data_IF_945959838619
#
_entry.id   IF_945959838619
#
_cell.length_a   1.000
_cell.length_b   1.000
_cell.length_c   1.000
_cell.angle_alpha   90.00
_cell.angle_beta   90.00
_cell.angle_gamma   90.00
#
_symmetry.space_group_name_H-M   'P 1'
#
loop_
_entity.id
_entity.type
_entity.pdbx_description
1 polymer ?
#
# COMPACT_ATOMS: atom_id res chain seq x y z
N UNK A 1 4.90 16.97 23.79
CA UNK A 1 6.31 17.21 23.64
C UNK A 1 7.25 18.22 24.40
N UNK A 2 6.99 19.50 24.43
CA UNK A 2 7.35 20.25 24.61
C UNK A 2 7.50 20.34 26.25
N UNK A 3 6.48 19.72 26.97
CA UNK A 3 6.32 19.81 28.63
C UNK A 3 7.48 18.25 28.97
N UNK A 4 7.20 17.41 28.42
CA UNK A 4 8.19 16.55 28.04
C UNK A 4 9.96 16.92 27.82
N UNK A 5 10.11 17.32 27.10
CA UNK A 5 11.31 18.22 26.61
C UNK A 5 11.97 19.01 27.84
N UNK A 6 11.27 19.59 28.50
CA UNK A 6 11.61 20.34 30.16
C UNK A 6 12.19 19.05 30.85
N UNK A 7 11.52 18.39 31.01
CA UNK A 7 12.07 17.99 32.02
C UNK A 7 13.11 16.15 31.53
N UNK A 8 13.62 16.91 30.87
CA UNK A 8 15.08 15.99 29.74
C UNK A 8 14.40 14.94 29.22
N UNK A 9 13.10 14.36 28.98
CA UNK A 9 12.89 13.61 28.16
C UNK A 9 12.81 13.83 26.48
N UNK A 10 13.47 12.47 25.89
CA UNK A 10 13.53 12.99 24.07
C UNK A 10 12.41 12.75 23.74
N UNK A 11 12.41 13.23 22.85
CA UNK A 11 10.42 13.24 21.65
C UNK A 11 11.21 12.33 20.17
N UNK A 12 10.81 11.48 19.61
CA UNK A 12 10.61 10.61 18.21
C UNK A 12 9.84 10.79 17.90
N UNK A 13 9.18 11.66 16.67
CA UNK A 13 8.08 11.71 15.85
C UNK A 13 7.87 10.13 14.83
N UNK A 14 7.09 9.71 14.91
CA UNK A 14 7.30 8.57 13.22
C UNK A 14 5.85 9.13 12.10
N UNK A 15 6.80 10.09 11.03
CA UNK A 15 5.78 10.47 10.85
C UNK A 15 5.60 9.55 9.05
N UNK A 16 4.17 9.25 9.08
CA UNK A 16 3.46 8.72 7.87
C UNK A 16 3.25 10.29 7.02
N UNK A 17 2.38 11.23 7.61
CA UNK A 17 2.86 12.68 6.29
C UNK A 17 3.04 13.46 7.30
N UNK A 18 3.38 14.65 6.30
CA UNK A 18 3.95 15.82 7.16
C UNK A 18 3.13 16.72 6.62
N UNK A 19 2.38 16.72 5.15
CA UNK A 19 1.41 17.82 4.97
C UNK A 19 0.16 17.12 5.05
N UNK A 20 -0.77 17.49 5.44
CA UNK A 20 -2.27 16.70 5.08
C UNK A 20 -2.48 16.77 3.89
N UNK A 21 -3.15 15.55 3.52
CA UNK A 21 -4.00 15.57 1.89
C UNK A 21 -5.39 16.32 2.21
N UNK A 22 -6.07 16.72 2.86
CA UNK A 22 -6.98 17.96 2.85
C UNK A 22 -6.13 19.07 3.49
N UNK A 23 -6.21 20.22 3.00
CA UNK A 23 -5.96 21.62 3.14
C UNK A 23 -6.74 21.67 4.32
N UNK A 24 -6.54 22.69 5.42
CA UNK A 24 -7.29 22.88 6.70
C UNK A 24 -6.07 24.69 6.48
N UNK A 25 -6.99 25.50 6.88
CA UNK A 25 -6.62 27.15 7.59
C UNK A 25 -5.27 26.71 8.76
N UNK A 26 -4.47 27.33 8.88
CA UNK A 26 -3.39 26.99 9.88
C UNK A 26 -2.41 25.81 9.87
N UNK A 27 -3.16 24.55 8.71
CA UNK A 27 -2.17 23.19 9.21
C UNK A 27 -0.23 23.73 8.78
N UNK A 28 0.01 24.43 8.45
CA UNK A 28 1.48 24.58 8.09
C UNK A 28 1.76 25.38 9.80
N UNK A 29 1.07 26.36 9.87
CA UNK A 29 1.74 26.35 11.74
C UNK A 29 1.51 25.79 12.77
N UNK A 30 0.56 25.07 12.62
CA UNK A 30 0.36 23.70 13.65
C UNK A 30 1.62 22.57 13.04
N UNK A 31 1.96 22.32 12.11
CA UNK A 31 3.17 21.26 11.49
C UNK A 31 3.98 22.06 11.61
N UNK A 32 4.94 23.24 11.84
CA UNK A 32 5.68 23.63 12.16
C UNK A 32 5.67 23.88 13.75
N UNK A 33 4.90 23.87 14.51
CA UNK A 33 4.54 24.06 16.00
C UNK A 33 4.80 22.47 16.65
N UNK A 34 4.09 21.66 16.08
CA UNK A 34 4.56 20.07 16.21
C UNK A 34 6.16 19.83 16.36
N UNK A 35 6.68 19.92 14.62
CA UNK A 35 8.29 19.67 13.97
C UNK A 35 9.13 20.34 14.86
N UNK A 36 8.47 21.54 15.29
CA UNK A 36 9.66 22.14 16.30
C UNK A 36 10.21 21.95 17.87
N UNK A 37 8.74 20.91 18.28
CA UNK A 37 9.15 20.13 19.35
C UNK A 37 9.55 18.96 19.60
N UNK A 38 9.73 18.44 18.56
CA UNK A 38 10.32 16.91 18.43
C UNK A 38 11.93 17.14 18.39
N UNK A 39 12.76 16.08 18.47
CA UNK A 39 13.89 16.33 19.02
C UNK A 39 14.27 15.03 17.25
N UNK A 40 13.89 14.02 16.93
CA UNK A 40 13.88 13.76 16.24
C UNK A 40 13.15 12.69 15.01
N UNK A 41 12.91 12.31 13.85
CA UNK A 41 12.22 11.51 12.96
C UNK A 41 12.53 10.26 12.41
N UNK A 42 11.26 9.37 12.49
CA UNK A 42 11.49 8.16 11.75
C UNK A 42 9.94 8.54 10.28
N UNK A 43 10.61 8.29 9.31
CA UNK A 43 9.45 8.90 8.33
C UNK A 43 9.91 7.40 6.99
N UNK A 44 8.52 7.43 6.81
CA UNK A 44 8.16 5.95 5.94
C UNK A 44 8.20 6.19 4.57
N UNK A 45 8.79 7.36 3.45
CA UNK A 45 8.97 7.69 2.42
C UNK A 45 10.34 8.09 1.93
N UNK A 46 10.59 8.67 0.97
CA UNK A 46 11.18 9.93 0.50
C UNK A 46 10.14 11.53 0.51
N UNK A 47 9.03 11.11 0.03
CA UNK A 47 8.18 11.67 -0.12
C UNK A 47 8.21 12.73 1.08
N UNK A 48 7.60 11.54 2.22
CA UNK A 48 7.79 12.65 3.61
C UNK A 48 8.87 13.11 4.19
N UNK A 49 9.98 12.63 3.50
CA UNK A 49 11.11 13.51 3.88
C UNK A 49 11.76 14.72 3.32
N UNK A 50 11.25 14.43 1.83
CA UNK A 50 10.98 15.87 1.41
C UNK A 50 10.16 16.65 1.81
N UNK A 51 9.03 16.84 2.02
CA UNK A 51 8.05 17.63 2.65
C UNK A 51 8.53 17.89 4.27
N UNK A 52 8.87 16.86 4.59
CA UNK A 52 10.15 17.41 6.02
C UNK A 52 10.93 18.49 6.10
N UNK A 53 11.80 18.41 5.26
CA UNK A 53 12.93 19.19 4.98
C UNK A 53 12.81 20.61 4.62
N UNK A 54 11.06 20.89 4.11
CA UNK A 54 10.57 22.38 4.31
C UNK A 54 10.56 23.24 5.56
N UNK A 55 9.98 21.75 6.80
CA UNK A 55 10.31 22.83 7.66
C UNK A 55 11.42 22.72 8.77
N UNK A 56 12.37 21.60 8.45
CA UNK A 56 13.14 21.54 9.58
C UNK A 56 14.35 21.14 8.41
N UNK A 57 15.69 21.22 8.64
CA UNK A 57 17.01 20.48 7.97
C UNK A 57 18.35 20.02 8.95
N UNK A 58 18.15 20.00 10.10
CA UNK A 58 19.26 19.91 11.03
C UNK A 58 18.82 19.14 12.38
N UNK A 59 17.35 18.73 12.13
CA UNK A 59 17.06 17.86 13.08
C UNK A 59 17.14 16.33 12.47
N UNK A 60 18.02 15.37 13.26
CA UNK A 60 18.12 13.95 12.93
C UNK A 60 16.74 13.36 12.70
N UNK A 61 17.18 12.62 11.22
CA UNK A 61 15.85 12.08 10.89
C UNK A 61 16.38 10.47 9.97
N UNK A 62 15.93 9.43 10.43
CA UNK A 62 16.04 7.91 9.70
C UNK A 62 14.97 7.09 9.28
N UNK A 63 15.25 6.96 7.64
CA UNK A 63 14.24 6.40 6.73
C UNK A 63 13.99 5.02 7.37
N UNK A 64 12.50 4.50 7.37
CA UNK A 64 12.49 3.34 8.23
C UNK A 64 10.32 3.21 7.40
N UNK A 65 10.42 1.94 6.17
CA UNK A 65 9.21 2.05 5.34
C UNK A 65 8.13 1.40 6.64
N UNK A 66 7.07 1.68 6.15
CA UNK A 66 5.80 1.09 7.28
C UNK A 66 6.21 -0.58 7.32
N UNK A 67 6.30 -1.05 8.59
CA UNK A 67 6.32 -3.26 8.59
C UNK A 67 5.37 -3.30 7.35
N UNK A 68 5.37 -4.35 7.49
CA UNK A 68 4.18 -5.58 7.12
C UNK A 68 3.11 -5.44 7.93
N UNK A 69 1.81 -6.07 7.70
CA UNK A 69 0.78 -6.18 8.35
C UNK A 69 0.24 -7.69 8.54
N UNK A 70 0.95 -7.86 9.16
CA UNK A 70 1.04 -9.64 9.57
C UNK A 70 -0.16 -9.77 10.60
N UNK A 71 -0.79 -8.95 11.16
CA UNK A 71 -2.37 -8.98 11.97
C UNK A 71 -3.36 -9.70 11.59
N UNK A 72 -3.40 -10.15 10.25
CA UNK A 72 -4.53 -11.37 9.38
C UNK A 72 -4.77 -12.56 9.55
N UNK A 73 -4.01 -12.83 9.90
CA UNK A 73 -3.10 -14.17 9.97
C UNK A 73 -2.54 -14.58 8.81
N UNK A 74 -2.39 -16.35 9.11
CA UNK A 74 -1.69 -16.87 8.42
C UNK A 74 -2.38 -16.96 6.89
N UNK A 75 -1.13 -17.16 5.56
CA UNK A 75 -1.13 -17.39 4.13
C UNK A 75 -1.78 -19.00 4.77
N UNK A 76 -3.29 -19.10 3.51
CA UNK A 76 -3.71 -20.13 3.27
C UNK A 76 -3.57 -20.49 2.19
N UNK A 77 -3.63 -22.09 1.75
CA UNK A 77 -3.62 -22.73 0.34
C UNK A 77 -4.75 -22.01 -0.06
N UNK A 78 -4.42 -21.82 -1.46
CA UNK A 78 -5.43 -21.16 -2.57
C UNK A 78 -6.28 -22.17 -3.01
N UNK A 79 -6.29 -23.16 -2.89
CA UNK A 79 -8.01 -24.17 -2.69
C UNK A 79 -8.63 -23.64 -1.71
N UNK A 80 -8.60 -23.71 -0.79
CA UNK A 80 -8.91 -23.52 0.89
C UNK A 80 -9.74 -21.86 0.76
N UNK A 81 -8.59 -21.14 0.16
CA UNK A 81 -9.31 -19.79 0.47
C UNK A 81 -10.58 -19.39 -0.76
N UNK A 82 -10.10 -20.18 -1.87
CA UNK A 82 -11.34 -19.78 -2.95
C UNK A 82 -12.27 -20.60 -2.45
N UNK A 83 -12.02 -22.19 -1.97
CA UNK A 83 -13.33 -22.63 -1.49
C UNK A 83 -14.42 -21.84 -0.03
N UNK A 84 -13.56 -21.36 0.78
CA UNK A 84 -14.07 -20.33 1.78
C UNK A 84 -14.69 -19.03 1.16
N UNK A 85 -14.26 -18.59 -0.04
CA UNK A 85 -15.18 -17.52 -0.62
C UNK A 85 -16.18 -17.56 -1.86
N UNK A 86 -16.39 -19.26 -1.85
CA UNK A 86 -17.12 -19.87 -2.61
C UNK A 86 -16.72 -19.21 -4.65
N UNK A 87 -15.31 -18.72 -4.47
CA UNK A 87 -14.57 -19.36 -5.64
C UNK A 87 -14.04 -20.26 -6.32
N UNK A 88 -13.71 -20.10 -7.94
CA UNK A 88 -13.49 -21.21 -8.92
C UNK A 88 -12.44 -21.04 -8.79
N UNK A 89 -11.75 -22.14 -8.18
CA UNK A 89 -9.40 -22.04 -8.49
C UNK A 89 -9.31 -22.21 -8.96
N UNK A 90 -10.12 -22.72 -10.21
CA UNK A 90 -9.50 -22.63 -11.75
C UNK A 90 -9.24 -21.30 -12.52
N UNK A 91 -10.13 -20.24 -11.93
CA UNK A 91 -9.96 -18.81 -12.30
C UNK A 91 -9.03 -18.53 -12.20
N UNK A 92 -8.23 -16.87 -12.67
CA UNK A 92 -7.32 -15.86 -11.86
C UNK A 92 -7.98 -15.00 -11.39
N UNK A 93 -7.18 -14.49 -10.17
CA UNK A 93 -8.05 -13.51 -9.71
C UNK A 93 -7.06 -12.13 -9.41
N UNK A 94 -7.57 -11.05 -10.39
CA UNK A 94 -7.04 -9.79 -9.82
C UNK A 94 -7.95 -9.33 -8.65
N UNK A 95 -7.20 -8.50 -7.87
CA UNK A 95 -7.77 -7.91 -6.88
C UNK A 95 -7.70 -6.41 -6.45
N UNK A 96 -8.42 -5.15 -5.81
CA UNK A 96 -8.38 -4.16 -5.41
C UNK A 96 -9.25 -4.42 -4.49
N UNK A 97 -8.19 -4.07 -2.92
CA UNK A 97 -8.69 -4.01 -1.75
C UNK A 97 -8.72 -3.00 -0.51
N UNK A 98 -9.70 -2.58 0.02
CA UNK A 98 -9.77 -1.39 0.91
C UNK A 98 -10.88 -0.46 0.70
N UNK A 99 -11.11 0.48 1.59
CA UNK A 99 -12.10 1.46 1.62
C UNK A 99 -11.76 1.66 0.30
N UNK A 100 -12.97 2.42 -0.38
CA UNK A 100 -12.96 2.72 -1.87
C UNK A 100 -12.91 4.14 -1.96
N UNK A 101 -12.04 4.79 -2.13
CA UNK A 101 -12.30 6.38 -2.25
C UNK A 101 -11.69 6.96 -3.66
N UNK A 102 -12.06 8.33 -4.01
CA UNK A 102 -11.72 8.63 -5.39
C UNK A 102 -10.27 8.53 -5.86
N UNK A 103 -9.32 9.05 -4.74
CA UNK A 103 -8.00 9.03 -5.13
C UNK A 103 -7.21 7.36 -5.15
N UNK A 104 -7.79 6.26 -4.67
CA UNK A 104 -7.62 4.93 -5.01
C UNK A 104 -7.84 4.57 -6.77
N UNK A 105 -8.58 5.41 -6.90
CA UNK A 105 -8.54 5.05 -8.64
C UNK A 105 -9.64 3.89 -9.10
N UNK A 106 -10.27 2.97 -8.59
CA UNK A 106 -11.29 2.69 -8.85
C UNK A 106 -11.98 2.38 -10.11
N UNK A 107 -12.43 3.34 -10.54
CA UNK A 107 -12.71 3.65 -11.75
C UNK A 107 -11.68 3.71 -12.72
N UNK A 108 -10.64 3.86 -12.66
CA UNK A 108 -9.24 4.06 -13.45
C UNK A 108 -9.06 1.90 -13.84
N UNK A 109 -9.22 1.54 -12.75
CA UNK A 109 -9.60 -0.05 -12.70
C UNK A 109 -10.33 -0.79 -13.40
N UNK A 110 -11.67 -0.32 -13.36
CA UNK A 110 -12.85 -0.11 -14.13
C UNK A 110 -12.85 -0.39 -15.40
N UNK A 111 -12.39 0.85 -15.52
CA UNK A 111 -11.82 1.06 -17.37
C UNK A 111 -10.51 0.32 -17.84
N UNK A 112 -9.65 0.26 -17.29
CA UNK A 112 -8.49 -0.86 -18.00
C UNK A 112 -9.31 -2.38 -17.90
N UNK A 113 -10.08 -2.75 -16.83
CA UNK A 113 -10.82 -4.09 -17.17
C UNK A 113 -11.74 -4.14 -17.86
N UNK A 114 -12.44 -3.24 -18.72
CA UNK A 114 -13.41 -2.88 -19.67
C UNK A 114 -12.71 -3.11 -21.14
N UNK A 115 -11.29 -2.47 -21.15
CA UNK A 115 -10.19 -2.41 -22.12
C UNK A 115 -9.66 -3.80 -22.35
N UNK A 116 -9.36 -4.59 -21.25
CA UNK A 116 -9.35 -5.87 -21.71
C UNK A 116 -10.13 -7.08 -21.86
N UNK A 117 -11.22 -6.82 -21.38
CA UNK A 117 -12.41 -7.28 -21.69
C UNK A 117 -13.00 -7.60 -23.71
N UNK A 118 -13.04 -5.69 -24.02
CA UNK A 118 -13.11 -5.93 -25.10
C UNK A 118 -11.95 -6.25 -26.38
N UNK A 119 -10.85 -6.94 -25.50
CA UNK A 119 -9.64 -6.82 -26.53
C UNK A 119 -9.86 -8.61 -26.16
N UNK A 120 -10.55 -9.16 -25.43
CA UNK A 120 -11.06 -10.31 -25.31
C UNK A 120 -9.69 -11.31 -23.90
N UNK A 121 -9.00 -10.31 -23.31
CA UNK A 121 -8.16 -10.77 -22.60
C UNK A 121 -8.46 -11.01 -21.04
N UNK A 122 -9.48 -11.42 -21.04
CA UNK A 122 -10.43 -12.03 -19.50
C UNK A 122 -11.03 -13.36 -19.27
N UNK A 123 -10.55 -14.25 -20.37
CA UNK A 123 -10.87 -15.79 -20.77
C UNK A 123 -10.08 -16.30 -19.44
N UNK A 124 -10.46 -16.77 -18.34
CA UNK A 124 -10.60 -17.21 -17.41
C UNK A 124 -10.04 -16.46 -15.73
N UNK A 125 -10.02 -15.27 -16.01
CA UNK A 125 -10.23 -14.21 -15.07
C UNK A 125 -11.17 -13.32 -14.76
N UNK A 126 -10.89 -13.23 -13.29
CA UNK A 126 -11.89 -12.23 -12.99
C UNK A 126 -11.14 -11.17 -11.71
N UNK A 127 -11.66 -10.06 -11.75
CA UNK A 127 -11.78 -8.56 -10.83
C UNK A 127 -12.40 -8.72 -9.70
N UNK A 128 -11.59 -9.20 -8.42
CA UNK A 128 -12.43 -9.15 -7.26
C UNK A 128 -12.12 -7.21 -6.46
N UNK A 129 -13.01 -6.40 -6.40
CA UNK A 129 -13.57 -5.22 -5.82
C UNK A 129 -13.95 -5.94 -4.39
N UNK A 130 -13.05 -5.75 -3.39
CA UNK A 130 -13.44 -5.89 -2.05
C UNK A 130 -12.90 -4.72 -0.94
N UNK A 131 -14.14 -4.15 -0.36
CA UNK A 131 -14.25 -3.07 0.71
C UNK A 131 -15.29 -2.34 0.48
N UNK A 132 -15.15 -1.41 1.56
CA UNK A 132 -16.52 -1.07 1.68
C UNK A 132 -16.46 0.67 0.77
N UNK A 133 -17.51 1.33 -0.02
CA UNK A 133 -17.30 2.37 -0.61
C UNK A 133 -17.75 3.95 0.52
N UNK A 134 -16.91 4.59 0.15
CA UNK A 134 -16.92 5.65 1.49
C UNK A 134 -17.90 6.83 0.27
N UNK A 135 -17.99 6.62 -0.25
CA UNK A 135 -19.40 7.61 -1.24
C UNK A 135 -18.97 7.25 -2.79
N UNK A 136 -20.64 7.60 -3.42
CA UNK A 136 -20.59 7.37 -4.99
C UNK A 136 -20.31 5.74 -5.36
N UNK A 137 -21.04 4.91 -4.46
CA UNK A 137 -21.34 3.33 -4.64
C UNK A 137 -21.70 3.31 -6.61
N UNK A 138 -22.63 4.54 -6.49
CA UNK A 138 -24.15 4.36 -7.63
C UNK A 138 -22.94 4.81 -9.15
N UNK A 139 -22.26 5.30 -8.60
CA UNK A 139 -21.49 5.89 -10.23
C UNK A 139 -20.60 4.92 -10.53
N UNK A 140 -20.00 3.66 -9.58
CA UNK A 140 -19.09 2.46 -10.15
C UNK A 140 -19.97 1.38 -10.36
N UNK A 141 -21.32 1.66 -9.98
CA UNK A 141 -22.31 0.47 -10.52
C UNK A 141 -22.64 0.74 -11.93
N UNK A 142 -23.06 2.22 -12.20
CA UNK A 142 -23.34 2.68 -13.72
C UNK A 142 -22.34 2.43 -14.65
N UNK A 143 -20.96 2.94 -14.24
CA UNK A 143 -19.62 2.12 -15.37
C UNK A 143 -19.22 1.03 -15.20
N UNK A 144 -19.60 0.28 -14.19
CA UNK A 144 -19.78 -1.46 -14.51
C UNK A 144 -20.95 -2.01 -15.72
N UNK A 145 -21.92 -1.24 -15.23
CA UNK A 145 -22.98 -1.68 -16.44
C UNK A 145 -22.62 -0.88 -17.77
N UNK A 146 -22.04 0.07 -17.90
CA UNK A 146 -21.98 0.71 -18.98
C UNK A 146 -20.87 -0.13 -19.97
N UNK A 147 -19.71 -0.39 -19.24
CA UNK A 147 -18.53 -1.30 -19.70
C UNK A 147 -19.19 -3.20 -19.84
N UNK A 148 -20.15 -3.26 -19.39
CA UNK A 148 -20.23 -4.64 -19.56
C UNK A 148 -19.25 -5.43 -18.79
N UNK A 149 -19.01 -5.17 -17.81
CA UNK A 149 -18.07 -6.13 -16.87
C UNK A 149 -18.54 -6.79 -15.88
N UNK A 150 -20.16 -6.43 -15.39
CA UNK A 150 -20.33 -7.18 -14.12
C UNK A 150 -19.95 -8.74 -14.02
N UNK A 151 -20.50 -9.44 -15.15
CA UNK A 151 -20.08 -10.88 -15.08
C UNK A 151 -18.39 -11.35 -14.77
N UNK A 152 -17.71 -9.96 -15.00
CA UNK A 152 -16.49 -10.28 -14.17
C UNK A 152 -15.93 -10.21 -13.27
N UNK A 153 -16.45 -9.66 -12.49
CA UNK A 153 -16.64 -9.04 -10.76
C UNK A 153 -16.97 -10.19 -9.95
N UNK A 154 -16.34 -9.83 -9.22
CA UNK A 154 -16.60 -10.21 -7.62
C UNK A 154 -16.57 -9.54 -6.65
N UNK A 155 -17.79 -8.58 -6.39
CA UNK A 155 -18.26 -7.73 -5.65
C UNK A 155 -18.11 -7.89 -3.93
N UNK A 156 -17.09 -7.37 -3.29
CA UNK A 156 -17.62 -7.25 -2.28
C UNK A 156 -17.70 -6.05 -0.98
N UNK A 157 -19.11 -5.36 -1.43
CA UNK A 157 -19.43 -3.91 -0.70
C UNK A 157 -19.71 -4.32 0.59
N UNK A 158 -18.78 -4.27 1.56
CA UNK A 158 -18.74 -4.33 2.64
C UNK A 158 -17.50 -4.63 3.77
N UNK A 159 -17.34 -4.06 5.13
CA UNK A 159 -16.52 -4.42 5.85
C UNK A 159 -15.53 -5.75 5.75
N UNK A 160 -14.32 -5.69 5.50
CA UNK A 160 -13.48 -6.97 5.34
C UNK A 160 -12.80 -7.29 6.41
N UNK A 161 -13.77 -8.55 7.02
CA UNK A 161 -13.26 -8.80 8.49
C UNK A 161 -11.45 -9.20 8.25
N UNK A 162 -10.64 -9.38 9.29
CA UNK A 162 -9.51 -9.34 9.23
C UNK A 162 -9.25 -11.42 8.75
N UNK A 163 -9.98 -11.78 8.94
CA UNK A 163 -10.57 -13.61 9.06
C UNK A 163 -10.55 -13.29 6.76
N UNK A 164 -11.20 -12.56 6.51
CA UNK A 164 -11.80 -12.76 5.68
C UNK A 164 -10.17 -11.73 4.61
N UNK A 165 -9.48 -11.20 5.01
CA UNK A 165 -8.66 -10.46 4.35
C UNK A 165 -7.43 -11.22 3.97
N UNK A 166 -7.29 -12.71 4.84
CA UNK A 166 -6.25 -13.48 4.73
C UNK A 166 -6.72 -14.72 3.68
N UNK A 167 -8.35 -14.84 3.05
CA UNK A 167 -8.81 -15.67 2.25
C UNK A 167 -8.30 -15.02 1.15
N UNK A 168 -8.77 -13.80 0.91
CA UNK A 168 -8.94 -13.06 -0.19
C UNK A 168 -7.30 -12.84 -0.70
N UNK A 169 -6.67 -12.48 0.01
CA UNK A 169 -5.16 -12.24 -0.42
C UNK A 169 -4.62 -14.06 -0.53
N UNK A 170 -4.72 -14.92 -0.09
CA UNK A 170 -4.31 -16.06 -0.50
C UNK A 170 -5.23 -16.72 -1.66
N UNK A 171 -6.44 -16.08 -1.81
CA UNK A 171 -6.51 -16.32 -3.27
C UNK A 171 -6.76 -15.40 -4.45
N UNK A 172 -5.93 -14.20 -4.41
CA UNK A 172 -5.86 -13.48 -5.59
C UNK A 172 -3.96 -13.44 -5.97
N UNK A 173 -4.13 -13.64 -7.56
CA UNK A 173 -2.75 -13.77 -8.48
C UNK A 173 -2.44 -12.17 -8.31
N UNK A 174 -2.85 -11.44 -8.28
CA UNK A 174 -2.08 -10.27 -8.21
C UNK A 174 -3.26 -9.07 -7.89
N UNK A 175 -2.72 -7.87 -6.86
CA UNK A 175 -3.01 -7.00 -5.87
C UNK A 175 -3.22 -5.56 -6.99
N UNK A 176 -3.91 -4.98 -7.62
CA UNK A 176 -3.61 -3.52 -8.16
C UNK A 176 -4.08 -2.66 -7.31
N UNK A 177 -2.99 -1.58 -7.23
CA UNK A 177 -3.24 -0.14 -6.95
C UNK A 177 -3.16 1.18 -7.87
N UNK A 178 -4.10 1.41 -8.32
CA UNK A 178 -4.21 2.31 -9.28
C UNK A 178 -4.46 3.57 -8.96
N UNK A 179 -3.91 3.98 -7.72
CA UNK A 179 -3.71 5.18 -6.63
C UNK A 179 -3.35 6.35 -7.60
N UNK A 180 -4.24 7.73 -7.49
CA UNK A 180 -4.11 8.89 -7.68
C UNK A 180 -2.79 9.61 -7.45
N UNK A 181 -2.65 9.47 -5.65
CA UNK A 181 -2.32 9.93 -4.70
C UNK A 181 -2.36 9.00 -3.93
N UNK A 182 -0.45 9.03 -3.16
CA UNK A 182 -0.12 8.13 -2.08
C UNK A 182 0.91 8.17 -1.35
N UNK A 183 0.74 8.66 -0.21
CA UNK A 183 2.24 8.81 0.53
C UNK A 183 3.03 7.28 0.85
N UNK A 184 1.70 6.18 1.46
CA UNK A 184 2.05 5.19 1.29
C UNK A 184 0.75 4.43 1.61
N UNK A 185 0.94 2.76 1.52
CA UNK A 185 -0.17 1.89 1.19
C UNK A 185 -0.15 0.90 2.34
N UNK A 186 -1.06 0.44 3.24
CA UNK A 186 -1.26 -0.54 4.04
C UNK A 186 -1.85 -2.21 3.12
N UNK A 187 -2.37 -1.65 1.88
CA UNK A 187 -2.63 -2.76 0.90
C UNK A 187 -1.31 -3.38 0.41
N UNK A 188 -0.05 -2.73 -0.28
CA UNK A 188 0.97 -2.71 -0.33
C UNK A 188 1.69 -3.68 1.04
N UNK A 189 1.49 -3.51 2.00
CA UNK A 189 2.20 -4.30 3.19
C UNK A 189 1.51 -5.24 3.78
N UNK A 190 0.23 -5.81 3.39
CA UNK A 190 -0.98 -6.45 3.67
C UNK A 190 -0.16 -7.72 2.33
N UNK A 191 -0.27 -7.04 1.16
CA UNK A 191 0.41 -7.96 -0.23
C UNK A 191 1.98 -8.58 -0.27
N UNK A 192 2.59 -7.75 0.76
CA UNK A 192 4.09 -8.54 1.14
C UNK A 192 3.86 -9.36 1.88
N UNK A 193 3.04 -9.35 3.28
CA UNK A 193 2.44 -10.87 4.08
C UNK A 193 2.34 -11.60 3.17
N UNK A 194 1.17 -11.74 2.31
CA UNK A 194 0.42 -12.86 1.52
C UNK A 194 1.33 -13.63 0.41
N UNK A 195 2.44 -12.30 0.16
CA UNK A 195 3.46 -12.93 -1.05
C UNK A 195 2.85 -12.76 -2.17
N UNK A 196 2.04 -11.39 -2.39
CA UNK A 196 0.73 -11.49 -4.09
C UNK A 196 1.53 -10.10 -4.87
N UNK A 197 1.47 -10.42 -5.61
CA UNK A 197 2.74 -9.56 -6.78
C UNK A 197 1.30 -8.48 -7.07
N UNK A 198 2.30 -7.55 -7.34
CA UNK A 198 1.50 -6.20 -7.62
C UNK A 198 1.42 -5.02 -8.58
N UNK A 199 0.39 -4.38 -9.36
CA UNK A 199 0.37 -3.36 -10.19
C UNK A 199 -0.04 -1.83 -9.19
N UNK A 200 0.96 -1.28 -9.41
CA UNK A 200 1.02 -0.17 -8.84
C UNK A 200 0.78 0.74 -9.69
N UNK A 201 0.37 2.45 -9.79
CA UNK A 201 0.67 3.63 -10.01
C UNK A 201 2.06 4.36 -9.42
N UNK A 202 2.72 4.74 -9.67
CA UNK A 202 4.04 5.06 -9.68
C UNK A 202 4.07 6.66 -9.01
N UNK A 203 2.81 6.87 -7.72
CA UNK A 203 2.49 7.76 -7.46
C UNK A 203 3.45 7.96 -5.95
N UNK A 204 3.87 9.13 -5.05
CA UNK A 204 4.07 9.17 -4.28
C UNK A 204 5.21 7.84 -3.56
N UNK A 205 5.06 7.42 -2.39
CA UNK A 205 5.91 5.96 -1.93
C UNK A 205 5.48 5.00 -2.37
N UNK A 206 4.20 4.37 -3.50
CA UNK A 206 4.17 3.47 -3.80
C UNK A 206 5.14 2.72 -4.91
N UNK A 207 6.00 3.78 -5.95
CA UNK A 207 7.12 3.20 -6.28
C UNK A 207 8.29 2.99 -5.92
N UNK A 208 8.41 3.32 -4.35
CA UNK A 208 9.71 2.49 -3.29
C UNK A 208 9.63 1.53 -3.42
N UNK A 209 7.71 1.32 -2.55
CA UNK A 209 7.82 -0.15 -2.03
C UNK A 209 7.47 -0.95 -2.80
N UNK A 210 7.06 -0.59 -4.33
CA UNK A 210 7.42 -1.96 -5.03
C UNK A 210 8.13 -1.93 -6.26
N UNK A 211 9.73 -2.20 -6.27
CA UNK A 211 10.03 -2.14 -7.70
C UNK A 211 9.85 -2.69 -8.62
N UNK A 212 9.82 -1.92 -9.59
CA UNK A 212 9.45 -2.58 -10.94
C UNK A 212 9.93 -3.99 -11.61
N UNK A 213 9.47 -4.61 -12.14
CA UNK A 213 9.96 -5.81 -12.70
C UNK A 213 10.79 -6.59 -12.01
N UNK A 214 10.23 -6.83 -10.49
CA UNK A 214 11.01 -7.28 -9.29
C UNK A 214 9.85 -8.19 -8.52
N UNK A 215 8.35 -7.21 -7.91
CA UNK A 215 7.61 -7.95 -7.09
C UNK A 215 6.22 -7.42 -7.77
N UNK A 216 6.45 -7.05 -8.50
CA UNK A 216 4.99 -6.42 -9.58
C UNK A 216 5.91 -5.47 -11.11
N UNK A 217 4.49 -4.49 -11.42
CA UNK A 217 4.73 -3.59 -12.35
C UNK A 217 4.41 -2.20 -11.61
N UNK A 218 5.09 -1.15 -12.27
CA UNK A 218 4.48 0.57 -11.73
C UNK A 218 4.45 0.93 -12.93
N UNK A 219 3.14 1.41 -13.20
CA UNK A 219 2.70 1.81 -14.49
C UNK A 219 2.07 3.51 -13.84
N UNK A 220 1.95 4.17 -15.19
CA UNK A 220 0.87 5.85 -14.73
C UNK A 220 -0.42 5.84 -14.20
N UNK A 221 -0.91 6.63 -13.87
CA UNK A 221 -2.35 6.50 -13.34
C UNK A 221 -3.21 6.71 -14.58
N UNK A 222 -3.00 5.70 -15.44
CA UNK A 222 -3.88 5.81 -16.66
C UNK A 222 -4.95 4.33 -16.85
N UNK A 223 -5.74 4.16 -17.15
CA UNK A 223 -6.54 3.33 -17.80
C UNK A 223 -5.95 2.23 -18.25
N UNK A 224 -5.02 2.47 -19.34
CA UNK A 224 -4.41 1.96 -20.88
C UNK A 224 -3.57 1.33 -20.14
N UNK A 225 -2.64 2.29 -19.54
CA UNK A 225 -1.18 2.03 -18.70
C UNK A 225 -1.25 0.73 -17.86
N UNK A 226 -2.37 0.56 -16.83
CA UNK A 226 -2.85 -0.02 -15.97
C UNK A 226 -3.47 -1.13 -16.72
N UNK A 227 -4.44 -1.37 -17.91
CA UNK A 227 -4.61 -2.54 -18.39
C UNK A 227 -3.30 -3.21 -18.73
N UNK A 228 -2.18 -2.15 -19.70
CA UNK A 228 -1.41 -3.19 -20.18
C UNK A 228 -0.28 -3.81 -19.24
N UNK A 229 -0.28 -3.62 -17.93
CA UNK A 229 0.53 -4.14 -17.19
C UNK A 229 -0.28 -5.07 -16.21
N UNK A 230 -1.62 -5.21 -16.58
CA UNK A 230 -2.26 -6.40 -16.22
C UNK A 230 -2.11 -7.40 -17.37
N UNK A 231 -2.27 -6.96 -18.35
CA UNK A 231 -2.07 -8.27 -19.21
C UNK A 231 -0.45 -8.85 -19.54
N UNK A 232 0.56 -7.54 -19.24
CA UNK A 232 1.66 -8.00 -19.38
C UNK A 232 2.17 -9.23 -18.19
N UNK A 233 1.58 -9.14 -16.67
CA UNK A 233 2.01 -9.87 -15.87
C UNK A 233 1.43 -11.20 -15.82
N UNK A 234 -0.11 -11.30 -16.39
CA UNK A 234 -0.63 -12.83 -17.01
C UNK A 234 0.25 -13.41 -18.11
N UNK A 235 0.26 -12.30 -19.33
CA UNK A 235 1.11 -12.94 -20.78
C UNK A 235 2.70 -13.04 -19.72
N UNK A 236 3.05 -12.63 -19.53
CA UNK A 236 4.95 -13.07 -19.33
C UNK A 236 4.92 -14.23 -18.25
N UNK A 237 3.71 -14.37 -17.61
CA UNK A 237 3.87 -15.71 -16.62
C UNK A 237 4.93 -15.64 -15.11
N UNK A 238 5.04 -14.44 -14.84
CA UNK A 238 6.22 -14.23 -13.68
C UNK A 238 5.70 -14.26 -12.11
N UNK A 239 4.28 -14.55 -11.96
CA UNK A 239 3.69 -14.93 -10.65
C UNK A 239 4.76 -15.48 -9.87
N UNK A 240 5.28 -16.70 -10.41
CA UNK A 240 6.14 -16.92 -9.35
C UNK A 240 7.22 -16.61 -9.31
N UNK A 241 8.21 -15.92 -9.79
CA UNK A 241 9.06 -15.08 -9.69
C UNK A 241 9.05 -13.94 -8.68
N UNK A 242 8.26 -13.14 -9.11
CA UNK A 242 7.72 -11.91 -8.52
C UNK A 242 7.53 -12.62 -6.82
N UNK A 243 6.77 -13.57 -6.52
CA UNK A 243 6.65 -14.11 -5.32
C UNK A 243 7.97 -14.37 -4.59
N UNK A 244 8.77 -15.22 -5.42
CA UNK A 244 10.04 -15.88 -4.79
C UNK A 244 10.75 -14.21 -4.19
N UNK A 245 11.05 -13.42 -5.39
CA UNK A 245 11.58 -11.82 -5.01
C UNK A 245 10.51 -11.02 -3.68
N UNK A 246 9.26 -11.54 -3.68
CA UNK A 246 8.59 -10.69 -2.47
C UNK A 246 9.23 -11.31 -1.30
N UNK A 247 9.32 -12.39 -1.33
CA UNK A 247 10.28 -13.26 0.13
C UNK A 247 11.56 -12.72 1.16
N UNK A 248 11.96 -11.65 -0.49
CA UNK A 248 13.32 -11.64 -0.41
C UNK A 248 13.38 -9.89 0.11
N UNK A 249 12.36 -9.36 -0.39
CA UNK A 249 12.03 -7.88 -0.50
C UNK A 249 11.38 -7.63 0.72
N UNK A 250 10.35 -8.50 1.17
CA UNK A 250 9.67 -7.62 2.89
C UNK A 250 10.73 -7.83 3.82
N UNK A 251 11.80 -9.14 3.79
CA UNK A 251 12.53 -8.44 5.12
C UNK A 251 13.17 -6.66 5.07
N UNK A 252 12.83 -6.16 4.25
CA UNK A 252 13.03 -4.62 4.52
C UNK A 252 11.67 -4.20 5.46
N UNK A 253 10.54 -4.93 5.57
CA UNK A 253 9.77 -4.35 6.21
C UNK A 253 9.36 -4.91 7.65
N UNK A 254 10.18 -5.26 8.29
CA UNK A 254 9.90 -6.00 9.41
C UNK A 254 9.87 -4.80 11.06
N UNK A 255 9.23 -5.62 11.99
CA UNK A 255 9.07 -4.66 13.12
C UNK A 255 10.47 -4.30 13.80
N UNK A 256 11.07 -5.24 13.93
CA UNK A 256 12.66 -5.71 14.37
C UNK A 256 13.47 -4.48 13.68
N UNK A 257 13.63 -3.96 12.36
CA UNK A 257 13.83 -3.14 11.40
C UNK A 257 13.90 -1.87 11.93
N UNK A 258 12.23 -1.82 12.20
CA UNK A 258 11.54 -0.23 12.27
C UNK A 258 11.96 0.17 13.97
N UNK A 259 12.36 -0.98 15.07
CA UNK A 259 12.38 -0.69 16.42
C UNK A 259 13.87 -0.58 15.96
N UNK A 260 14.69 -1.35 15.54
CA UNK A 260 16.34 -0.56 15.48
C UNK A 260 16.41 0.25 14.64
N UNK A 261 16.20 1.34 13.91
CA UNK A 261 16.11 2.49 13.20
C UNK A 261 15.50 3.44 14.86
N UNK A 262 14.26 3.29 15.38
CA UNK A 262 14.10 4.15 16.27
C UNK A 262 15.23 4.03 17.58
N UNK A 263 15.95 2.82 17.61
CA UNK A 263 17.20 3.09 18.93
C UNK A 263 18.05 3.85 18.28
N UNK A 264 18.42 3.92 17.43
CA UNK A 264 19.89 4.08 16.70
C UNK A 264 19.57 5.66 16.72
N UNK A 265 18.33 6.33 16.08
CA UNK A 265 18.08 7.50 16.17
C UNK A 265 18.16 7.98 17.66
N UNK A 266 17.57 7.11 18.60
CA UNK A 266 17.21 7.50 20.02
C UNK A 266 18.80 8.09 20.61
N UNK A 267 19.79 6.77 19.97
CA UNK A 267 20.93 7.14 20.56
C UNK A 267 21.55 8.11 20.27
N UNK A 268 21.69 8.21 18.53
CA UNK A 268 21.99 9.68 18.32
C UNK A 268 21.36 11.07 18.76
N UNK A 269 20.27 10.93 19.09
CA UNK A 269 19.85 12.10 19.81
C UNK A 269 20.28 12.55 21.35
N UNK A 270 20.74 11.49 22.20
CA UNK A 270 21.09 11.20 23.27
C UNK A 270 22.44 11.18 23.43
N UNK A 271 23.09 11.51 22.20
CA UNK A 271 24.73 11.57 22.29
C UNK A 271 25.26 10.74 22.52
N UNK A 272 24.61 9.28 22.94
CA UNK A 272 25.33 7.75 23.09
C UNK A 272 26.36 6.93 21.68
N UNK A 273 27.04 6.98 21.72
CA UNK A 273 28.26 6.32 20.76
C UNK A 273 27.14 5.22 20.05
N UNK A 274 27.48 4.82 19.18
CA UNK A 274 27.24 3.26 19.18
C UNK A 274 28.25 2.30 19.84
N UNK A 275 28.28 1.81 21.27
CA UNK A 275 29.50 0.66 21.24
C UNK A 275 29.16 0.84 22.39
N UNK A 276 28.60 1.76 23.48
CA UNK A 276 28.87 2.20 24.93
C UNK A 276 27.11 1.17 25.39
N UNK A 277 27.17 -0.08 26.07
CA UNK A 277 26.41 -0.31 26.68
C UNK A 277 26.45 0.23 27.97
N UNK A 278 25.00 0.70 28.65
CA UNK A 278 24.91 0.66 29.96
C UNK A 278 24.17 -0.76 30.14
#
# INVERSE_FOLDING_TARGET
>A
CRIARRGGVRTIALLDNVIPHEKRPFDKWLTRYFLGSIDGFVYMSEQVHSDLRLFTKTKPAVFSPHPMLDGYGEPLPRGEACAALGLDPALRYTMFFGYIRDYKGLDLLLDAWGMLKREGKLEGHKLIVAGEYYSGKERYAEQIDALGIRGDLVLMDRYISDGDVAKLFSAADLVVQPYRHATQSGVTQIAYWFDVPMVVTGVGGLRELVPDGKVGYVTEPDAAAIAAEIDRFYREGKAAEFRANILRFRERFTWERMIGNFRSLYDRIAGTQPGQKR
#
